data_IF_783271908349
#
_entry.id   IF_783271908349
#
_cell.length_a   1.000
_cell.length_b   1.000
_cell.length_c   1.000
_cell.angle_alpha   90.00
_cell.angle_beta   90.00
_cell.angle_gamma   90.00
#
_symmetry.space_group_name_H-M   'P 1'
#
loop_
_entity.id
_entity.type
_entity.pdbx_description
1 polymer ?
#
# COMPACT_ATOMS: atom_id res chain seq x y z
N UNK A 1 5.22 -18.79 3.84
CA UNK A 1 4.77 -18.66 2.54
C UNK A 1 3.26 -17.82 3.10
N UNK A 2 3.42 -16.15 2.12
CA UNK A 2 2.32 -15.49 2.58
C UNK A 2 1.15 -16.02 0.88
N UNK A 3 -0.22 -16.55 1.71
CA UNK A 3 -1.31 -17.18 0.75
C UNK A 3 -2.29 -15.62 0.66
N UNK A 4 -2.05 -14.59 1.29
CA UNK A 4 -3.08 -13.83 1.04
C UNK A 4 -2.29 -12.07 1.14
N UNK A 5 -1.98 -11.13 0.86
CA UNK A 5 -1.94 -9.66 1.17
C UNK A 5 -2.69 -8.89 1.21
N UNK A 6 -2.57 -8.22 2.66
CA UNK A 6 -3.56 -7.16 3.24
C UNK A 6 -3.39 -5.56 2.26
N UNK A 7 -4.16 -5.27 2.10
CA UNK A 7 -4.65 -3.55 1.53
C UNK A 7 -3.81 -2.95 1.65
N UNK A 8 -3.19 -2.75 2.66
CA UNK A 8 -2.24 -1.65 3.14
C UNK A 8 -0.68 -2.52 2.77
N UNK A 9 -0.31 -3.47 2.38
CA UNK A 9 0.82 -3.60 1.99
C UNK A 9 0.56 -3.39 0.69
N UNK A 10 -0.56 -3.35 -0.40
CA UNK A 10 -0.39 -3.15 -1.57
C UNK A 10 -0.75 -1.95 -1.75
N UNK A 11 -1.32 -0.79 -0.95
CA UNK A 11 -1.12 0.55 -1.04
C UNK A 11 0.20 1.14 -0.85
N UNK A 12 1.31 0.48 -0.29
CA UNK A 12 2.58 0.50 0.37
C UNK A 12 2.58 0.43 -1.45
N UNK A 13 2.99 -0.25 -1.89
CA UNK A 13 3.22 -0.73 -3.21
C UNK A 13 3.11 0.00 -4.29
N UNK A 14 1.41 0.08 -4.57
CA UNK A 14 1.23 1.51 -5.19
C UNK A 14 1.48 2.82 -4.93
N UNK A 15 2.03 3.38 -3.60
CA UNK A 15 2.81 4.29 -3.84
C UNK A 15 4.40 4.28 -4.47
N UNK A 16 4.99 3.11 -3.91
CA UNK A 16 6.56 2.80 -4.19
C UNK A 16 6.57 3.21 -6.25
N UNK A 17 5.23 2.05 -6.80
CA UNK A 17 5.48 2.44 -8.47
C UNK A 17 5.15 3.83 -8.62
N UNK A 18 4.46 4.47 -7.89
CA UNK A 18 3.75 5.72 -8.51
C UNK A 18 5.53 6.74 -8.16
N UNK A 19 5.53 6.60 -7.11
CA UNK A 19 7.61 7.40 -7.18
C UNK A 19 8.20 7.14 -8.31
N UNK A 20 8.04 5.68 -8.23
CA UNK A 20 9.34 5.73 -9.26
C UNK A 20 9.39 5.82 -11.08
N UNK A 21 8.11 5.59 -11.28
CA UNK A 21 7.06 6.59 -12.20
C UNK A 21 7.63 7.94 -12.49
N UNK A 22 6.96 8.86 -11.71
CA UNK A 22 6.78 10.46 -12.06
C UNK A 22 8.54 10.96 -11.31
N UNK A 23 8.98 10.31 -10.23
CA UNK A 23 10.20 10.71 -10.02
C UNK A 23 11.48 9.98 -11.19
N UNK A 24 11.24 9.16 -10.86
CA UNK A 24 12.49 8.04 -11.87
C UNK A 24 12.34 8.24 -13.37
N UNK A 25 10.88 8.18 -13.79
CA UNK A 25 10.14 7.74 -15.27
C UNK A 25 10.59 6.03 -15.43
N UNK A 26 10.42 5.17 -14.27
CA UNK A 26 10.52 3.85 -14.44
C UNK A 26 9.33 3.27 -14.27
N UNK A 27 9.01 2.39 -15.14
CA UNK A 27 7.86 1.60 -14.95
C UNK A 27 8.16 0.25 -14.05
N UNK A 28 7.59 -0.04 -13.03
CA UNK A 28 7.92 -1.04 -12.25
C UNK A 28 6.87 -2.56 -12.70
N UNK A 29 8.24 -3.39 -12.36
CA UNK A 29 6.74 -4.70 -12.75
C UNK A 29 6.80 -5.48 -11.46
N UNK A 30 5.67 -6.43 -11.46
CA UNK A 30 5.88 -6.85 -10.18
C UNK A 30 5.67 -8.49 -10.98
N UNK A 31 6.14 -9.13 -10.30
CA UNK A 31 6.22 -10.43 -10.81
C UNK A 31 5.07 -11.34 -9.87
N UNK A 32 4.00 -12.12 -9.85
CA UNK A 32 3.39 -12.80 -9.18
C UNK A 32 3.21 -14.27 -9.39
N UNK A 33 3.67 -15.21 -7.75
CA UNK A 33 3.68 -16.57 -8.26
C UNK A 33 2.31 -17.01 -7.51
N UNK A 34 1.18 -16.16 -7.29
CA UNK A 34 0.22 -16.71 -6.86
C UNK A 34 -1.13 -15.55 -7.18
N UNK A 35 -2.23 -16.62 -8.58
CA UNK A 35 -2.73 -16.32 -9.14
C UNK A 35 -4.22 -15.93 -8.18
N UNK A 36 -4.50 -15.85 -7.16
CA UNK A 36 -5.33 -15.01 -6.13
C UNK A 36 -4.63 -13.61 -5.58
N UNK A 37 -3.41 -13.68 -5.54
CA UNK A 37 -3.00 -12.20 -5.23
C UNK A 37 -2.78 -11.49 -6.66
N UNK A 38 -2.59 -12.12 -7.75
CA UNK A 38 -2.50 -11.03 -9.12
C UNK A 38 -3.62 -10.60 -9.51
N UNK A 39 -4.99 -11.64 -9.23
CA UNK A 39 -6.26 -11.08 -9.34
C UNK A 39 -6.64 -10.00 -8.42
N UNK A 40 -6.33 -10.03 -7.29
CA UNK A 40 -6.61 -8.94 -6.09
C UNK A 40 -6.02 -7.82 -6.81
N UNK A 41 -4.50 -7.50 -7.08
CA UNK A 41 -3.99 -6.50 -7.34
C UNK A 41 -4.19 -6.07 -8.44
N UNK A 42 -4.88 -6.56 -9.72
CA UNK A 42 -5.26 -5.86 -10.38
C UNK A 42 -6.43 -5.59 -10.58
N UNK A 43 -7.66 -6.32 -9.11
CA UNK A 43 -8.63 -5.55 -9.26
C UNK A 43 -8.82 -4.16 -8.45
N UNK A 44 -7.79 -3.90 -7.63
CA UNK A 44 -6.94 -2.81 -7.02
C UNK A 44 -6.36 -1.99 -7.73
N UNK A 45 -6.52 -2.06 -8.76
CA UNK A 45 -5.61 -1.18 -9.99
C UNK A 45 -4.20 -0.73 -9.66
N UNK A 46 -3.60 -1.89 -9.37
CA UNK A 46 -2.20 -1.89 -9.27
C UNK A 46 -1.54 -2.22 -10.87
N UNK A 47 -2.21 -2.44 -11.97
CA UNK A 47 -2.06 -2.48 -13.20
C UNK A 47 -1.53 -1.36 -14.04
N UNK A 48 -2.38 -0.19 -13.43
CA UNK A 48 -1.62 1.56 -14.26
C UNK A 48 -0.64 1.67 -13.30
N UNK A 49 -0.07 1.09 -12.20
CA UNK A 49 1.73 1.39 -11.74
C UNK A 49 2.63 0.44 -11.94
N UNK A 50 2.23 -0.55 -12.14
CA UNK A 50 3.31 -1.96 -12.18
C UNK A 50 2.28 -2.57 -13.41
N UNK A 51 3.70 -3.15 -14.26
CA UNK A 51 3.48 -4.25 -15.06
C UNK A 51 3.49 -5.35 -14.24
N UNK A 52 2.69 -6.31 -14.27
CA UNK A 52 2.00 -7.16 -13.08
C UNK A 52 1.94 -8.68 -14.14
N UNK A 53 3.06 -9.41 -13.97
CA UNK A 53 3.08 -10.63 -14.79
C UNK A 53 2.84 -12.08 -13.74
N UNK A 54 2.38 -13.12 -13.95
CA UNK A 54 2.39 -14.32 -13.58
C UNK A 54 3.67 -15.32 -13.71
N UNK A 55 3.81 -15.77 -12.68
CA UNK A 55 5.36 -16.02 -12.61
C UNK A 55 5.73 -17.67 -11.68
N UNK A 56 5.76 -18.63 -12.57
CA UNK A 56 5.82 -19.68 -12.64
C UNK A 56 7.49 -20.10 -11.81
N UNK A 57 8.26 -19.72 -10.96
CA UNK A 57 8.71 -19.78 -10.13
C UNK A 57 10.37 -19.95 -10.64
N UNK A 58 11.13 -18.76 -10.66
CA UNK A 58 12.58 -19.04 -10.65
C UNK A 58 12.93 -19.18 -9.72
N UNK A 59 14.04 -19.76 -8.81
CA UNK A 59 14.30 -19.62 -7.56
C UNK A 59 15.63 -18.37 -8.17
N UNK A 60 16.02 -17.73 -9.34
CA UNK A 60 16.97 -16.91 -8.84
C UNK A 60 16.27 -15.40 -9.22
N UNK A 61 15.19 -15.68 -9.03
CA UNK A 61 14.46 -14.32 -9.06
C UNK A 61 14.85 -13.74 -7.92
N UNK A 62 15.40 -12.36 -7.58
CA UNK A 62 15.78 -11.74 -6.11
C UNK A 62 13.79 -10.85 -5.87
N UNK A 63 13.66 -11.49 -4.69
CA UNK A 63 12.33 -11.36 -3.56
C UNK A 63 12.93 -10.29 -3.14
N UNK A 64 11.98 -9.08 -3.14
CA UNK A 64 12.06 -8.24 -2.32
C UNK A 64 11.35 -8.53 -0.79
N UNK A 65 11.94 -8.73 0.09
CA UNK A 65 12.00 -8.89 1.50
C UNK A 65 11.77 -7.56 2.06
N UNK A 66 10.65 -7.04 2.91
CA UNK A 66 10.03 -5.76 3.07
C UNK A 66 10.84 -6.03 4.34
N UNK A 67 11.81 -5.07 4.92
CA UNK A 67 12.15 -5.09 6.54
C UNK A 67 11.10 -4.74 7.62
N UNK A 68 10.96 -5.49 8.67
CA UNK A 68 10.51 -5.18 9.61
C UNK A 68 11.11 -4.23 10.62
N UNK A 69 10.72 -2.73 9.91
CA UNK A 69 10.98 -1.46 11.20
C UNK A 69 10.14 -1.58 12.70
N UNK A 70 10.70 -1.13 13.23
CA UNK A 70 10.38 -0.33 14.49
C UNK A 70 9.34 0.66 14.21
N UNK A 71 8.20 0.40 14.07
CA UNK A 71 7.04 1.35 13.70
C UNK A 71 5.81 1.64 15.03
N UNK A 72 6.27 3.12 15.70
CA UNK A 72 5.50 3.48 16.66
C UNK A 72 4.23 3.45 16.31
N UNK A 73 2.72 3.21 17.10
CA UNK A 73 1.68 3.81 16.80
C UNK A 73 1.23 4.38 16.00
N UNK A 74 1.66 5.85 16.18
CA UNK A 74 1.59 7.02 15.04
C UNK A 74 1.93 6.63 13.72
N UNK A 75 2.90 5.89 13.58
CA UNK A 75 3.95 6.08 12.07
C UNK A 75 3.28 4.87 11.90
N UNK A 76 2.51 3.56 12.41
CA UNK A 76 1.79 2.67 11.95
C UNK A 76 0.45 3.13 11.49
N UNK A 77 -0.39 4.07 11.96
CA UNK A 77 -1.49 5.01 11.89
C UNK A 77 -1.24 5.87 10.49
N UNK A 78 -0.23 6.41 10.17
CA UNK A 78 0.32 7.56 9.07
C UNK A 78 0.38 5.98 7.96
N UNK A 79 1.04 5.30 8.21
CA UNK A 79 0.91 4.31 7.01
C UNK A 79 -0.04 3.46 6.51
N UNK A 80 -0.67 3.19 7.52
CA UNK A 80 -1.96 2.34 7.05
C UNK A 80 -2.85 3.52 6.41
N UNK A 81 -3.11 4.86 6.73
CA UNK A 81 -4.03 5.74 6.38
C UNK A 81 -3.53 6.04 5.15
N UNK A 82 -2.25 6.53 4.73
CA UNK A 82 -1.20 6.81 3.01
C UNK A 82 -1.81 5.64 2.29
N UNK A 83 -1.15 4.26 2.96
CA UNK A 83 -1.56 3.58 1.72
C UNK A 83 -3.15 3.34 1.59
N UNK A 84 -3.92 3.57 2.61
CA UNK A 84 -5.04 3.67 1.63
C UNK A 84 -5.54 4.75 0.78
N UNK A 85 -5.10 5.81 1.33
CA UNK A 85 -5.26 7.08 0.26
C UNK A 85 -4.62 7.07 -1.12
N UNK A 86 -3.68 6.47 -1.02
CA UNK A 86 -2.78 5.90 -2.34
C UNK A 86 -4.02 4.81 -3.21
N UNK A 87 -4.69 3.88 -3.10
CA UNK A 87 -5.01 2.87 -3.54
C UNK A 87 -6.51 3.61 -3.82
N UNK A 88 -7.01 4.74 -3.11
CA UNK A 88 -8.23 5.61 -3.56
C UNK A 88 -8.18 6.10 -4.88
N UNK A 89 -6.55 6.80 -5.24
CA UNK A 89 -6.83 7.24 -5.86
C UNK A 89 -6.58 6.25 -7.91
N UNK A 90 -6.60 5.17 -7.03
CA UNK A 90 -6.22 4.52 -8.55
C UNK A 90 -7.79 4.05 -9.12
N UNK A 91 -8.70 3.96 -8.76
CA UNK A 91 -10.04 3.59 -8.83
C UNK A 91 -11.19 4.35 -8.05
N UNK A 92 -12.66 4.03 -8.28
CA UNK A 92 -14.00 4.77 -8.29
C UNK A 92 -14.04 3.56 -7.00
N UNK A 93 -13.85 2.24 -7.06
CA UNK A 93 -14.23 1.00 -6.16
C UNK A 93 -13.21 1.35 -4.92
N UNK A 94 -11.80 1.46 -5.44
CA UNK A 94 -11.22 1.52 -4.03
C UNK A 94 -11.44 2.85 -3.33
N UNK A 95 -12.14 3.54 -4.02
CA UNK A 95 -12.60 5.25 -2.98
C UNK A 95 -13.52 4.74 -2.32
N UNK A 96 -14.55 3.92 -2.90
CA UNK A 96 -15.93 3.65 -2.02
C UNK A 96 -15.41 2.77 -1.19
N UNK A 97 -14.72 1.88 -1.50
CA UNK A 97 -14.83 0.79 -0.32
C UNK A 97 -13.75 1.07 0.93
N UNK A 98 -12.73 1.67 0.74
CA UNK A 98 -12.40 2.19 1.89
C UNK A 98 -12.48 3.64 2.37
N UNK A 99 -13.28 4.80 1.90
CA UNK A 99 -13.28 5.55 2.36
C UNK A 99 -14.46 6.06 3.82
N UNK A 100 -14.68 4.46 4.27
CA UNK A 100 -15.04 4.80 5.78
C UNK A 100 -14.12 4.44 6.67
N UNK A 101 -12.91 3.33 6.54
CA UNK A 101 -11.90 3.24 6.86
C UNK A 101 -11.06 4.46 7.01
N UNK A 102 -10.51 5.23 5.93
CA UNK A 102 -10.17 6.12 5.97
C UNK A 102 -10.15 7.49 6.62
N UNK A 103 -11.53 7.92 6.45
CA UNK A 103 -12.32 8.97 7.73
C UNK A 103 -11.99 8.37 9.00
N UNK A 104 -12.38 7.26 9.52
CA UNK A 104 -11.60 6.72 10.74
C UNK A 104 -10.49 6.64 11.14
N UNK A 105 -9.47 6.79 10.63
CA UNK A 105 -8.43 6.61 10.70
C UNK A 105 -7.73 7.89 10.72
N UNK A 106 -8.22 8.87 10.13
CA UNK A 106 -8.46 10.24 10.50
C UNK A 106 -8.75 11.27 11.33
N UNK A 107 -9.48 10.38 11.52
CA UNK A 107 -10.19 10.99 13.43
C UNK A 107 -8.83 10.54 14.23
N UNK A 108 -8.38 9.17 13.92
CA UNK A 108 -7.81 8.71 15.29
C UNK A 108 -6.24 9.47 15.04
N UNK A 109 -5.86 9.93 14.10
CA UNK A 109 -4.86 10.64 13.75
C UNK A 109 -4.79 12.17 14.73
N UNK A 110 -6.44 12.41 14.11
CA UNK A 110 -6.32 14.29 14.73
C UNK A 110 -6.00 13.78 16.08
N UNK A 111 -6.92 12.73 16.76
CA UNK A 111 -6.90 12.80 18.44
C UNK A 111 -5.63 12.93 18.99
N UNK A 112 -4.93 12.10 18.17
CA UNK A 112 -3.52 11.82 18.72
C UNK A 112 -2.71 12.86 18.55
N UNK A 113 -2.42 14.16 17.13
CA UNK A 113 -2.42 15.23 17.30
C UNK A 113 -2.62 16.18 18.39
N UNK A 114 -3.68 16.15 18.72
CA UNK A 114 -4.24 17.30 19.83
C UNK A 114 -3.97 16.62 21.04
N UNK A 115 -4.01 15.42 21.16
CA UNK A 115 -3.07 15.07 22.59
C UNK A 115 -1.64 15.32 22.70
N UNK A 116 -0.94 15.37 21.30
CA UNK A 116 1.04 15.52 21.50
C UNK A 116 0.67 17.46 21.33
N UNK A 117 -0.37 18.51 21.19
CA UNK A 117 -0.23 19.80 21.48
C UNK A 117 -0.50 19.94 23.24
N UNK A 118 -1.72 19.60 23.36
CA UNK A 118 -1.99 19.70 24.44
C UNK A 118 -0.18 19.24 25.61
N UNK A 119 0.25 17.74 25.84
CA UNK A 119 1.30 17.79 26.02
C UNK A 119 2.19 18.60 26.03
N UNK A 120 2.69 19.39 25.19
CA UNK A 120 3.57 20.73 25.06
C UNK A 120 3.12 21.92 25.39
N UNK A 121 1.76 21.94 26.10
CA UNK A 121 1.48 23.50 26.35
C UNK A 121 2.20 23.41 27.74
#
# INVERSE_FOLDING_TARGET
QTTFIDSTVLGILAKLGLKLKQIHNIQAVMLSTNSDITTLANSMGLGQVFVILNYCGDPNVCTLELMEEHITHRNMLNTVLDAHKTLMELNQSNQNMFEPLVKQLQKEQDSLDQVSQQQNA
#
